data_IF_223558873998
#
_entry.id   IF_223558873998
#
_cell.length_a   1.000
_cell.length_b   1.000
_cell.length_c   1.000
_cell.angle_alpha   90.00
_cell.angle_beta   90.00
_cell.angle_gamma   90.00
#
_symmetry.space_group_name_H-M   'P 1'
#
loop_
_entity.id
_entity.type
_entity.pdbx_description
1 polymer ?
#
# COMPACT_ATOMS: atom_id res chain seq x y z
N UNK A 1 11.38 8.38 -1.88
CA UNK A 1 9.54 8.39 -2.77
C UNK A 1 9.25 6.87 -2.31
N UNK A 2 8.19 7.18 -1.07
CA UNK A 2 7.30 5.45 -0.76
C UNK A 2 6.89 5.11 -1.38
N UNK A 3 6.23 3.41 -1.49
CA UNK A 3 4.76 2.82 -2.03
C UNK A 3 4.29 2.94 -1.52
N UNK A 4 2.79 3.82 -2.53
CA UNK A 4 1.44 3.84 -1.67
C UNK A 4 1.22 2.29 -1.71
N UNK A 5 0.53 2.38 -0.28
CA UNK A 5 0.00 0.55 -0.07
C UNK A 5 -1.66 1.22 0.18
N UNK A 6 -2.64 0.16 -1.20
CA UNK A 6 -3.58 0.19 -0.58
C UNK A 6 -4.40 -1.16 0.29
N UNK A 7 -5.06 -0.93 1.46
CA UNK A 7 -5.08 -2.06 2.52
C UNK A 7 -6.46 -1.81 2.58
N UNK A 8 -7.07 -3.04 2.49
CA UNK A 8 -7.93 -3.58 2.73
C UNK A 8 -8.20 -4.10 4.29
N UNK A 9 -9.57 -3.14 4.78
CA UNK A 9 -10.01 -3.40 6.19
C UNK A 9 -10.94 -4.20 6.44
N UNK A 10 -11.43 -5.42 7.67
CA UNK A 10 -12.36 -5.85 8.09
C UNK A 10 -12.90 -5.34 9.17
N UNK A 11 -14.28 -5.14 9.26
CA UNK A 11 -14.98 -4.25 10.13
C UNK A 11 -16.22 -4.91 10.62
N UNK A 12 -16.11 -5.25 11.98
CA UNK A 12 -17.61 -6.08 12.56
C UNK A 12 -18.71 -4.80 12.79
N UNK A 13 -19.96 -5.16 12.06
CA UNK A 13 -21.72 -4.45 12.22
C UNK A 13 -21.38 -4.11 14.08
N UNK A 14 -21.74 -2.94 13.82
CA UNK A 14 -22.31 -2.87 15.87
C UNK A 14 -23.61 -3.22 16.04
N UNK A 15 -24.38 -4.03 14.57
CA UNK A 15 -25.56 -4.82 15.38
C UNK A 15 -25.51 -5.85 14.97
N UNK A 16 -24.32 -6.72 15.51
CA UNK A 16 -24.20 -8.09 15.12
C UNK A 16 -24.66 -8.63 16.09
N UNK A 17 -25.27 -9.89 15.93
CA UNK A 17 -26.03 -10.16 17.07
C UNK A 17 -25.07 -12.08 17.60
N UNK A 18 -23.85 -11.86 16.94
CA UNK A 18 -23.18 -13.18 16.63
C UNK A 18 -21.51 -12.43 16.78
N UNK A 19 -21.28 -11.78 17.68
CA UNK A 19 -20.26 -10.68 18.83
C UNK A 19 -18.77 -11.37 18.42
N UNK A 20 -19.02 -12.76 18.82
CA UNK A 20 -17.90 -13.82 19.49
C UNK A 20 -17.52 -14.20 18.53
N UNK A 21 -18.12 -15.34 17.80
CA UNK A 21 -18.26 -15.83 16.58
C UNK A 21 -17.69 -14.27 15.31
N UNK A 22 -18.09 -13.56 15.15
CA UNK A 22 -17.48 -12.63 13.91
C UNK A 22 -16.42 -11.73 14.38
N UNK A 23 -15.97 -11.72 15.64
CA UNK A 23 -14.55 -12.03 16.01
C UNK A 23 -13.39 -12.60 15.62
N UNK A 24 -14.40 -14.10 16.01
CA UNK A 24 -13.02 -15.30 15.99
C UNK A 24 -13.10 -15.47 13.85
N UNK A 25 -14.03 -15.34 13.56
CA UNK A 25 -13.64 -14.76 11.89
C UNK A 25 -12.79 -13.88 11.85
N UNK A 26 -13.18 -12.30 12.14
CA UNK A 26 -11.83 -11.48 11.83
C UNK A 26 -10.54 -11.73 12.11
N UNK A 27 -10.55 -12.74 12.83
CA UNK A 27 -9.09 -12.74 14.01
C UNK A 27 -8.45 -14.23 12.62
N UNK A 28 -9.29 -15.61 11.89
CA UNK A 28 -9.25 -16.20 10.86
C UNK A 28 -8.68 -15.99 9.54
N UNK A 29 -9.67 -14.52 9.45
CA UNK A 29 -9.15 -13.84 8.23
C UNK A 29 -7.63 -12.67 7.97
N UNK A 30 -7.54 -12.39 9.53
CA UNK A 30 -6.59 -11.98 9.63
C UNK A 30 -5.08 -11.81 10.12
N UNK A 31 -5.15 -13.01 11.29
CA UNK A 31 -4.37 -13.54 12.53
C UNK A 31 -3.57 -15.33 12.11
N UNK A 32 -4.41 -15.66 10.82
CA UNK A 32 -4.58 -17.04 10.86
C UNK A 32 -3.23 -17.49 10.25
N UNK A 33 -2.26 -18.01 10.14
CA UNK A 33 -1.05 -17.83 9.18
C UNK A 33 -1.52 -18.64 8.10
N UNK A 34 -1.70 -19.89 8.41
CA UNK A 34 -2.60 -20.80 7.05
C UNK A 34 -3.02 -20.24 5.95
N UNK A 35 -4.92 -19.54 6.64
CA UNK A 35 -5.20 -18.68 6.13
C UNK A 35 -4.57 -17.23 5.36
N UNK A 36 -3.75 -16.83 5.75
CA UNK A 36 -2.60 -15.78 5.29
C UNK A 36 -1.94 -16.40 4.21
N UNK A 37 -1.37 -17.25 4.28
CA UNK A 37 -0.42 -17.82 3.19
C UNK A 37 -1.09 -18.82 2.36
N UNK A 38 -1.96 -19.25 2.42
CA UNK A 38 -3.19 -19.56 1.05
C UNK A 38 -3.73 -17.95 0.20
N UNK A 39 -4.05 -16.58 0.94
CA UNK A 39 -4.16 -15.49 0.47
C UNK A 39 -3.07 -15.39 -0.46
N UNK A 40 -1.72 -15.14 0.34
CA UNK A 40 -0.67 -14.49 -0.72
C UNK A 40 -0.25 -15.48 -1.85
N UNK A 41 -0.89 -17.37 -1.97
CA UNK A 41 -0.45 -17.37 -3.15
C UNK A 41 -1.19 -17.05 -4.25
N UNK A 42 -3.05 -17.32 -3.71
CA UNK A 42 -3.87 -16.91 -5.14
C UNK A 42 -4.47 -15.45 -5.12
N UNK A 43 -3.61 -14.51 -4.42
CA UNK A 43 -3.84 -13.36 -4.60
C UNK A 43 -2.66 -12.52 -5.11
N UNK A 44 -3.21 -11.31 -6.20
CA UNK A 44 -2.24 -10.25 -6.09
C UNK A 44 -1.68 -9.36 -5.21
N UNK A 45 -2.34 -9.40 -3.76
CA UNK A 45 -1.94 -8.49 -2.75
C UNK A 45 -1.00 -9.48 -1.83
N UNK A 46 -0.55 -8.69 -0.85
CA UNK A 46 0.34 -9.09 0.28
C UNK A 46 -0.10 -9.52 1.25
N UNK A 47 0.30 -10.42 2.30
CA UNK A 47 -0.35 -10.55 3.19
C UNK A 47 -0.21 -9.54 4.89
N UNK A 48 -0.90 -9.13 5.32
CA UNK A 48 -0.96 -8.65 7.12
C UNK A 48 0.09 -9.12 7.70
N UNK A 49 0.53 -10.24 7.73
CA UNK A 49 1.17 -11.14 8.83
C UNK A 49 3.10 -11.01 7.92
N UNK A 50 4.10 -10.16 8.77
CA UNK A 50 5.38 -10.26 8.50
C UNK A 50 5.89 -11.42 8.43
N UNK A 51 5.19 -12.68 9.16
CA UNK A 51 5.80 -13.53 9.48
C UNK A 51 5.49 -14.96 8.01
N UNK A 52 4.46 -14.14 7.27
CA UNK A 52 4.03 -15.29 6.26
C UNK A 52 5.11 -14.40 5.18
N UNK A 53 5.10 -13.33 4.99
CA UNK A 53 5.66 -12.38 3.75
C UNK A 53 7.19 -12.74 3.68
N UNK A 54 7.98 -13.35 5.38
CA UNK A 54 9.06 -13.35 5.40
C UNK A 54 9.16 -15.15 5.57
N UNK A 55 8.07 -16.30 4.83
CA UNK A 55 8.63 -17.31 4.78
C UNK A 55 8.82 -18.12 3.77
N UNK A 56 9.54 -19.33 3.81
CA UNK A 56 9.94 -19.87 2.62
C UNK A 56 9.35 -19.53 1.35
N UNK A 57 8.37 -20.84 2.08
CA UNK A 57 6.90 -20.51 0.82
C UNK A 57 6.99 -19.21 0.18
N UNK A 58 7.08 -18.14 0.98
CA UNK A 58 6.46 -16.70 0.13
C UNK A 58 7.42 -16.50 -1.01
N UNK A 59 8.84 -16.74 -0.48
CA UNK A 59 10.29 -16.38 -1.44
C UNK A 59 9.92 -17.20 -2.48
N UNK A 60 9.51 -18.66 -2.31
CA UNK A 60 9.28 -19.72 -3.50
C UNK A 60 8.52 -19.11 -4.36
N UNK A 61 7.03 -18.60 -3.46
CA UNK A 61 5.95 -18.52 -4.81
C UNK A 61 6.36 -16.83 -5.59
N UNK A 62 7.01 -16.14 -4.98
CA UNK A 62 7.65 -14.77 -5.58
C UNK A 62 8.85 -15.09 -6.34
N UNK A 63 9.05 -16.25 -6.61
CA UNK A 63 10.51 -16.85 -7.29
C UNK A 63 9.30 -17.80 -8.66
N UNK A 64 8.54 -17.94 -8.65
CA UNK A 64 8.25 -18.75 -9.75
C UNK A 64 7.47 -18.31 -10.88
N UNK A 65 8.15 -17.33 -11.04
CA UNK A 65 8.04 -16.33 -12.82
C UNK A 65 6.45 -16.19 -12.78
N UNK A 66 5.84 -16.02 -12.38
CA UNK A 66 4.45 -15.84 -12.00
C UNK A 66 4.13 -14.17 -12.34
N UNK A 67 5.05 -13.53 -10.90
CA UNK A 67 5.34 -12.16 -10.99
C UNK A 67 6.25 -10.83 -11.83
N UNK A 68 6.74 -12.16 -12.90
CA UNK A 68 7.15 -10.93 -13.51
C UNK A 68 9.24 -10.94 -13.57
N UNK A 69 9.99 -11.53 -14.39
CA UNK A 69 11.20 -12.01 -13.78
C UNK A 69 11.65 -10.74 -13.47
N UNK A 70 12.36 -10.58 -11.95
CA UNK A 70 14.20 -9.91 -12.09
C UNK A 70 13.62 -8.82 -10.39
N UNK A 71 12.22 -8.52 -10.25
CA UNK A 71 12.20 -7.20 -9.14
C UNK A 71 11.60 -7.77 -7.73
N UNK A 72 10.80 -8.79 -7.41
CA UNK A 72 10.04 -8.74 -6.33
C UNK A 72 10.72 -9.90 -5.39
N UNK A 73 11.46 -9.52 -4.47
CA UNK A 73 11.79 -10.17 -3.45
C UNK A 73 10.73 -10.58 -2.43
N UNK A 74 10.89 -11.13 -1.36
CA UNK A 74 10.41 -10.97 0.52
C UNK A 74 11.00 -10.03 0.69
N UNK A 75 12.46 -9.90 0.80
CA UNK A 75 13.09 -8.55 1.03
C UNK A 75 12.58 -7.04 0.58
N UNK A 76 12.80 -6.92 -0.87
CA UNK A 76 11.81 -6.07 -1.10
C UNK A 76 10.58 -5.85 -0.65
N UNK A 77 9.67 -6.79 -1.14
CA UNK A 77 8.50 -6.53 -0.56
C UNK A 77 8.53 -5.95 0.95
N UNK A 78 9.27 -6.43 1.94
CA UNK A 78 9.06 -6.21 3.43
C UNK A 78 10.01 -4.98 3.33
N UNK A 79 10.30 -4.52 2.94
CA UNK A 79 11.18 -3.16 2.71
C UNK A 79 9.99 -2.34 2.57
N UNK A 80 9.08 -2.32 1.19
CA UNK A 80 8.05 -1.94 0.73
C UNK A 80 7.10 -1.31 1.55
N UNK A 81 6.60 -2.29 2.07
CA UNK A 81 5.52 -2.17 2.63
C UNK A 81 6.12 -1.58 4.20
N UNK A 82 7.16 -1.94 4.75
CA UNK A 82 8.04 -0.73 6.15
C UNK A 82 7.98 0.27 5.95
N UNK A 83 8.28 1.08 4.41
CA UNK A 83 8.43 2.17 3.83
C UNK A 83 6.65 2.96 3.59
N UNK A 84 5.93 2.21 3.53
CA UNK A 84 4.75 2.68 2.64
C UNK A 84 3.94 3.32 3.31
N UNK A 85 3.46 4.58 2.56
CA UNK A 85 2.66 5.60 2.75
C UNK A 85 1.30 5.33 2.82
N UNK A 86 0.43 5.18 3.39
CA UNK A 86 -0.61 4.61 3.72
C UNK A 86 -1.76 5.65 2.82
N UNK A 87 -1.56 6.62 3.06
CA UNK A 87 -2.29 7.51 1.92
C UNK A 87 -1.98 9.01 2.30
N UNK A 88 -1.54 9.78 1.13
CA UNK A 88 -0.83 11.26 0.88
C UNK A 88 -2.37 12.43 1.27
N UNK A 89 -3.56 11.46 0.84
CA UNK A 89 -4.99 12.08 0.76
C UNK A 89 -5.69 12.69 2.36
N UNK A 90 -4.89 11.96 3.27
CA UNK A 90 -4.62 12.25 4.56
C UNK A 90 -4.80 13.45 5.73
N UNK A 91 -3.58 13.89 4.67
CA UNK A 91 -2.96 15.34 5.27
C UNK A 91 -3.08 16.29 3.89
N UNK A 92 -3.28 16.08 3.02
CA UNK A 92 -3.70 17.25 1.81
C UNK A 92 -4.97 17.02 1.27
N UNK A 93 -5.73 18.03 1.25
CA UNK A 93 -7.11 17.96 0.54
C UNK A 93 -6.96 17.77 -0.92
N UNK A 94 -8.01 16.53 -1.57
CA UNK A 94 -7.99 16.53 -2.71
C UNK A 94 -7.50 17.76 -3.69
N UNK A 95 -8.70 18.50 -3.66
CA UNK A 95 -8.27 20.26 -4.76
C UNK A 95 -7.06 20.47 -4.65
N UNK A 96 -6.27 20.32 -3.43
CA UNK A 96 -4.87 20.38 -3.31
C UNK A 96 -3.69 19.67 -4.41
N UNK A 97 -4.23 18.36 -3.84
CA UNK A 97 -3.73 16.95 -5.06
C UNK A 97 -4.38 16.99 -6.34
N UNK A 98 -4.94 17.41 -6.68
CA UNK A 98 -5.47 17.55 -8.28
C UNK A 98 -4.39 18.98 -8.67
N UNK A 99 -4.29 19.96 -7.74
CA UNK A 99 -3.81 21.07 -8.25
C UNK A 99 -2.14 20.73 -8.40
N UNK A 100 -1.28 20.25 -7.42
CA UNK A 100 -0.34 19.33 -7.79
C UNK A 100 0.20 18.55 -8.62
N UNK A 101 -0.85 18.28 -8.82
CA UNK A 101 -0.93 16.95 -10.28
C UNK A 101 -0.97 17.92 -11.81
N UNK A 102 -1.41 18.60 -11.94
CA UNK A 102 -1.35 20.05 -12.72
C UNK A 102 -0.18 20.55 -12.83
N UNK A 103 0.82 21.34 -11.63
CA UNK A 103 1.23 22.14 -11.58
C UNK A 103 2.68 20.96 -12.17
N UNK A 104 2.75 19.75 -11.42
CA UNK A 104 4.12 18.77 -11.99
C UNK A 104 3.84 18.34 -13.27
N UNK A 105 2.66 17.90 -13.91
CA UNK A 105 2.16 17.56 -15.20
C UNK A 105 2.97 18.71 -16.18
N UNK A 106 2.67 19.96 -16.29
CA UNK A 106 2.74 21.25 -16.50
C UNK A 106 4.73 21.71 -16.92
N UNK A 107 5.34 21.11 -15.79
CA UNK A 107 6.78 21.25 -15.37
C UNK A 107 7.22 19.97 -16.09
N UNK A 108 6.55 19.09 -16.06
CA UNK A 108 7.20 17.47 -16.75
C UNK A 108 6.64 17.97 -18.43
N UNK A 109 6.10 18.67 -18.88
CA UNK A 109 5.76 18.48 -20.64
C UNK A 109 6.79 19.87 -21.02
N UNK A 110 7.44 20.72 -20.06
CA UNK A 110 7.88 21.64 -20.47
C UNK A 110 9.79 21.78 -20.53
N UNK A 111 9.75 20.34 -19.66
CA UNK A 111 10.96 20.05 -19.12
C UNK A 111 11.65 20.97 -18.14
N UNK A 112 10.76 21.57 -17.12
CA UNK A 112 11.26 22.90 -16.56
C UNK A 112 11.40 22.09 -14.75
N UNK A 113 10.80 20.61 -14.59
CA UNK A 113 10.85 19.98 -13.54
C UNK A 113 11.69 20.56 -12.27
N UNK A 114 13.19 21.07 -11.86
CA UNK A 114 14.00 21.36 -11.48
C UNK A 114 13.91 22.73 -11.07
N UNK A 115 13.75 23.60 -12.03
CA UNK A 115 13.31 24.59 -11.28
C UNK A 115 11.47 25.22 -10.83
N UNK A 116 10.84 24.50 -11.74
CA UNK A 116 9.39 24.41 -10.85
C UNK A 116 8.66 23.97 -9.77
N UNK A 117 9.78 23.03 -9.25
CA UNK A 117 9.50 22.11 -7.97
C UNK A 117 9.74 23.12 -6.83
N UNK A 118 10.58 24.42 -6.44
CA UNK A 118 10.57 24.82 -5.55
C UNK A 118 9.42 26.02 -5.91
N UNK A 119 9.04 26.21 -6.62
CA UNK A 119 7.68 27.19 -6.85
C UNK A 119 6.16 26.42 -6.19
N UNK A 120 6.05 25.29 -6.84
CA UNK A 120 5.32 24.72 -6.71
C UNK A 120 4.64 24.24 -5.02
N UNK A 121 6.25 23.96 -4.47
CA UNK A 121 6.57 23.47 -3.24
C UNK A 121 5.53 25.30 -1.99
N UNK A 122 6.27 25.89 -2.72
CA UNK A 122 5.65 27.44 -2.14
C UNK A 122 4.22 27.43 -2.13
N UNK A 123 3.54 26.98 -3.44
CA UNK A 123 2.13 27.79 -3.57
C UNK A 123 1.58 26.58 -2.86
N UNK A 124 1.86 25.31 -2.85
CA UNK A 124 1.19 23.91 -2.15
C UNK A 124 0.84 24.71 -0.78
N UNK A 125 2.01 24.65 -0.10
CA UNK A 125 2.15 25.31 1.95
C UNK A 125 1.66 26.77 2.07
N UNK A 126 1.41 27.92 1.14
CA UNK A 126 0.28 28.94 1.28
C UNK A 126 -0.45 29.23 1.07
N UNK A 127 -1.18 27.64 0.61
CA UNK A 127 -2.81 27.62 0.54
C UNK A 127 -3.18 26.85 1.58
N UNK A 128 -2.40 26.53 2.74
CA UNK A 128 -2.63 26.09 4.13
C UNK A 128 -3.32 27.65 5.22
#
# INVERSE_FOLDING_TARGET
MGTQVKTSLFAMSSNTKQEKLAWEFMLLLSQDKESQQALFEKSQGTSVLPSVVKSQQAREILQADDFGLDSLTSERLDHMMNRSIIDISLEVDRHTMDRMDYLIQNAMQNQEIDSALPSIQREIESGK
#
